data_IF_947784279715
#
_entry.id   IF_947784279715
#
_cell.length_a   1.000
_cell.length_b   1.000
_cell.length_c   1.000
_cell.angle_alpha   90.00
_cell.angle_beta   90.00
_cell.angle_gamma   90.00
#
_symmetry.space_group_name_H-M   'P 1'
#
loop_
_entity.id
_entity.type
_entity.pdbx_description
1 polymer ?
#
# COMPACT_ATOMS: atom_id res chain seq x y z
N UNK A 1 -9.60 -19.90 -16.36
CA UNK A 1 -10.08 -20.46 -15.33
C UNK A 1 -11.40 -19.37 -15.05
N UNK A 2 -11.54 -17.97 -15.11
CA UNK A 2 -12.15 -17.22 -14.87
C UNK A 2 -12.55 -16.26 -16.25
N UNK A 3 -13.06 -16.65 -17.22
CA UNK A 3 -13.53 -15.99 -18.07
C UNK A 3 -13.41 -14.87 -18.22
N UNK A 4 -13.35 -13.71 -19.42
CA UNK A 4 -12.98 -12.75 -20.12
C UNK A 4 -13.26 -11.42 -19.04
N UNK A 5 -14.52 -11.51 -18.89
CA UNK A 5 -15.36 -10.21 -17.99
C UNK A 5 -15.04 -10.13 -16.76
N UNK A 6 -14.59 -11.18 -15.73
CA UNK A 6 -14.11 -11.32 -14.21
C UNK A 6 -12.53 -10.41 -14.54
N UNK A 7 -11.79 -11.02 -15.34
CA UNK A 7 -10.63 -10.65 -15.35
C UNK A 7 -10.69 -9.28 -15.67
N UNK A 8 -11.16 -8.83 -16.77
CA UNK A 8 -11.06 -7.39 -17.16
C UNK A 8 -11.81 -6.78 -16.52
N UNK A 9 -12.63 -6.75 -15.08
CA UNK A 9 -13.46 -6.10 -14.53
C UNK A 9 -11.65 -5.92 -13.30
N UNK A 10 -11.82 -6.77 -12.88
CA UNK A 10 -10.69 -6.69 -11.78
C UNK A 10 -9.09 -5.55 -12.39
N UNK A 11 -9.08 -5.84 -14.04
CA UNK A 11 -7.84 -5.85 -14.40
C UNK A 11 -8.13 -3.62 -14.38
N UNK A 12 -9.39 -3.41 -14.69
CA UNK A 12 -9.95 -1.89 -14.70
C UNK A 12 -9.59 -1.64 -13.16
N UNK A 13 -10.66 -2.40 -12.10
CA UNK A 13 -10.28 -1.94 -10.38
C UNK A 13 -9.28 -1.55 -9.86
N UNK A 14 -7.89 -2.33 -10.58
CA UNK A 14 -6.98 -2.44 -10.33
C UNK A 14 -6.02 -1.51 -10.74
N UNK A 15 -6.30 -0.63 -12.04
CA UNK A 15 -5.27 0.00 -12.55
C UNK A 15 -6.40 1.92 -11.80
N UNK A 16 -7.42 1.31 -11.37
CA UNK A 16 -7.79 2.82 -10.43
C UNK A 16 -7.73 2.46 -9.42
N UNK A 17 -7.30 1.55 -8.95
CA UNK A 17 -6.93 1.81 -7.56
C UNK A 17 -5.61 2.15 -7.23
N UNK A 18 -4.77 1.66 -8.07
CA UNK A 18 -2.79 2.43 -8.53
C UNK A 18 -3.25 3.94 -8.42
N UNK A 19 -4.37 4.53 -9.49
CA UNK A 19 -4.61 5.76 -9.53
C UNK A 19 -4.78 6.45 -8.07
N UNK A 20 -5.83 5.69 -7.24
CA UNK A 20 -6.41 5.92 -5.99
C UNK A 20 -5.31 6.06 -4.81
N UNK A 21 -4.07 5.31 -5.23
CA UNK A 21 -3.46 5.30 -4.06
C UNK A 21 -1.73 6.23 -4.03
N UNK A 22 -1.93 6.79 -5.46
CA UNK A 22 -0.90 7.70 -6.05
C UNK A 22 -0.83 9.06 -4.66
N UNK A 23 -1.73 9.83 -3.85
CA UNK A 23 -1.45 10.63 -3.21
C UNK A 23 -0.33 10.16 -1.78
N UNK A 24 -0.81 8.83 -1.31
CA UNK A 24 0.28 8.31 -0.36
C UNK A 24 1.24 7.90 -0.81
N UNK A 25 1.96 6.87 -1.99
CA UNK A 25 2.92 7.03 -2.97
C UNK A 25 3.70 8.66 -2.72
N UNK A 26 2.96 9.54 -3.30
CA UNK A 26 4.12 10.60 -2.86
C UNK A 26 4.00 11.40 -1.70
N UNK A 27 3.02 11.21 -0.67
CA UNK A 27 3.02 11.65 0.50
C UNK A 27 5.19 10.71 1.09
N UNK A 28 4.83 9.23 0.87
CA UNK A 28 6.16 8.11 1.20
C UNK A 28 7.29 8.82 0.32
N UNK A 29 7.26 9.33 -0.84
CA UNK A 29 8.54 10.46 -1.75
C UNK A 29 8.98 11.04 -0.48
N UNK A 30 7.89 12.43 0.04
CA UNK A 30 8.17 13.35 0.55
C UNK A 30 8.84 13.00 1.65
N UNK A 31 8.19 11.95 2.43
CA UNK A 31 9.08 11.75 3.72
C UNK A 31 10.07 11.13 3.43
N UNK A 32 10.36 10.38 1.77
CA UNK A 32 11.99 10.25 2.00
C UNK A 32 12.94 11.35 1.81
N UNK A 33 12.39 12.28 1.00
CA UNK A 33 13.39 13.27 0.80
C UNK A 33 13.58 14.30 2.21
N UNK A 34 12.20 14.43 3.28
CA UNK A 34 12.19 15.28 3.98
C UNK A 34 13.37 14.83 5.35
N UNK A 35 13.39 13.51 5.28
CA UNK A 35 14.43 12.20 6.35
C UNK A 35 15.16 12.49 6.02
N UNK A 36 15.91 12.20 4.16
CA UNK A 36 16.94 12.03 3.56
C UNK A 36 17.92 13.97 3.96
N UNK A 37 17.27 15.17 4.12
CA UNK A 37 17.81 16.03 4.28
C UNK A 37 18.18 16.24 6.02
N UNK A 38 17.66 16.07 6.59
CA UNK A 38 17.38 15.95 8.28
C UNK A 38 18.23 15.02 8.95
N UNK A 39 18.57 13.60 8.16
CA UNK A 39 19.58 13.24 8.57
C UNK A 39 20.63 13.06 7.96
N UNK A 40 21.02 13.95 6.70
CA UNK A 40 22.18 14.22 6.40
C UNK A 40 23.10 15.41 6.70
N UNK A 41 22.11 16.34 7.56
CA UNK A 41 22.25 17.48 8.27
C UNK A 41 22.41 17.19 10.15
N UNK A 42 22.44 15.45 10.29
CA UNK A 42 22.61 15.19 11.48
C UNK A 42 21.54 15.87 12.71
N UNK A 43 20.57 16.06 12.06
CA UNK A 43 19.36 16.46 13.22
C UNK A 43 18.74 15.20 13.15
N UNK A 44 18.92 14.53 14.12
CA UNK A 44 18.14 13.40 14.97
C UNK A 44 16.57 13.80 15.71
N UNK A 45 16.62 15.01 16.04
CA UNK A 45 15.59 15.25 16.46
C UNK A 45 14.32 15.19 15.14
N UNK A 46 14.57 16.14 14.09
CA UNK A 46 13.77 16.62 13.13
C UNK A 46 13.72 15.16 12.07
N UNK A 47 14.50 14.27 12.19
CA UNK A 47 14.31 12.70 11.44
C UNK A 47 13.25 11.99 12.17
N UNK A 48 13.62 11.87 13.68
CA UNK A 48 12.43 10.99 14.08
C UNK A 48 11.00 12.31 14.55
N UNK A 49 10.64 13.61 14.02
CA UNK A 49 9.91 14.16 13.94
C UNK A 49 9.39 13.90 12.86
N UNK A 50 10.05 13.88 11.54
CA UNK A 50 9.42 13.14 10.45
C UNK A 50 8.87 11.90 9.95
N UNK A 51 9.43 11.08 10.50
CA UNK A 51 8.52 9.72 11.27
C UNK A 51 7.23 9.93 11.37
N UNK A 52 7.34 10.44 12.72
CA UNK A 52 5.86 10.95 13.23
C UNK A 52 4.66 11.04 12.90
N UNK A 53 5.03 12.61 12.01
CA UNK A 53 4.36 13.60 11.02
C UNK A 53 3.74 12.87 9.90
N UNK A 54 4.46 12.30 9.21
CA UNK A 54 4.80 11.51 7.70
C UNK A 54 3.52 10.42 8.26
N UNK A 55 4.01 9.71 9.17
CA UNK A 55 3.16 8.28 9.70
C UNK A 55 1.71 8.72 9.98
N UNK A 56 1.41 10.04 10.75
CA UNK A 56 0.13 10.40 10.93
C UNK A 56 -0.67 11.20 9.76
N UNK A 57 0.30 12.24 8.86
CA UNK A 57 -0.53 12.43 7.75
C UNK A 57 -0.83 10.95 6.47
N UNK A 58 0.38 10.13 6.43
CA UNK A 58 -0.23 9.03 5.81
C UNK A 58 -1.30 8.46 6.02
N UNK A 59 -1.59 8.29 7.27
CA UNK A 59 -2.92 7.81 7.76
C UNK A 59 -3.94 8.88 7.72
N UNK A 60 -4.48 9.78 7.71
CA UNK A 60 -5.32 10.54 7.79
C UNK A 60 -5.42 10.48 6.40
N UNK A 61 -4.51 10.72 5.23
CA UNK A 61 -4.78 10.87 3.88
C UNK A 61 -5.78 9.22 3.82
N UNK A 62 -4.97 8.09 4.11
CA UNK A 62 -5.42 6.66 3.53
C UNK A 62 -6.58 6.57 4.31
N UNK A 63 -6.81 7.15 5.48
CA UNK A 63 -8.11 6.82 6.38
C UNK A 63 -9.59 7.73 5.82
N UNK A 64 -8.95 8.53 4.94
CA UNK A 64 -9.75 9.87 3.90
C UNK A 64 -10.09 9.11 2.72
N UNK A 65 -9.01 8.46 1.66
CA UNK A 65 -9.28 7.70 0.87
C UNK A 65 -10.06 6.60 1.08
N UNK A 66 -10.03 5.66 2.07
CA UNK A 66 -11.06 4.83 2.18
C UNK A 66 -12.61 4.55 2.73
N UNK A 67 -12.44 5.90 3.16
CA UNK A 67 -14.17 6.73 3.25
C UNK A 67 -14.77 6.93 2.43
N UNK A 68 -13.84 7.49 1.52
CA UNK A 68 -14.61 7.83 -0.20
C UNK A 68 -14.60 6.69 -1.19
N UNK A 69 -13.60 5.61 -0.74
CA UNK A 69 -13.58 4.80 -2.24
C UNK A 69 -14.67 3.55 -1.56
N UNK A 70 -14.67 3.16 0.04
CA UNK A 70 -15.87 2.24 0.40
C UNK A 70 -17.19 2.55 -0.61
N UNK A 71 -18.24 4.10 -0.23
CA UNK A 71 -19.62 4.21 -1.16
C UNK A 71 -19.03 4.46 -2.87
N UNK A 72 -17.93 5.48 -3.07
CA UNK A 72 -18.04 5.44 -4.65
C UNK A 72 -17.14 4.78 -5.62
N UNK A 73 -16.84 3.73 -5.01
CA UNK A 73 -16.02 2.74 -5.92
C UNK A 73 -16.26 2.26 -6.80
N UNK A 74 -17.82 1.52 -6.62
CA UNK A 74 -18.55 1.18 -8.14
C UNK A 74 -18.81 2.16 -9.13
N UNK A 75 -18.97 3.57 -8.52
CA UNK A 75 -19.75 4.51 -9.66
C UNK A 75 -18.60 4.92 -10.54
N UNK A 76 -17.26 4.85 -9.37
CA UNK A 76 -16.06 5.23 -10.33
C UNK A 76 -15.59 4.61 -11.31
N UNK A 77 -16.06 2.89 -10.88
CA UNK A 77 -15.96 2.10 -12.32
C UNK A 77 -16.77 2.20 -13.52
N UNK A 78 -17.93 2.57 -12.78
CA UNK A 78 -18.94 2.75 -14.35
C UNK A 78 -19.07 4.12 -14.55
N UNK A 79 -18.21 5.16 -14.46
CA UNK A 79 -17.44 6.42 -15.32
C UNK A 79 -16.24 5.89 -16.13
N UNK A 80 -15.52 4.62 -15.59
CA UNK A 80 -14.31 4.08 -16.52
C UNK A 80 -15.52 3.23 -18.20
N UNK A 81 -16.88 3.82 -18.01
CA UNK A 81 -17.28 2.45 -19.15
C UNK A 81 -17.41 0.96 -18.91
N UNK A 82 -17.17 0.59 -17.87
CA UNK A 82 -17.80 -0.54 -17.47
C UNK A 82 -18.89 -1.48 -17.35
N UNK A 83 -19.36 -2.69 -17.78
CA UNK A 83 -20.74 -2.75 -17.48
C UNK A 83 -21.21 -3.11 -15.91
N UNK A 84 -22.71 -3.69 -16.35
CA UNK A 84 -22.75 -4.06 -14.83
C UNK A 84 -22.51 -4.68 -14.24
N UNK A 85 -22.41 -6.14 -14.54
CA UNK A 85 -21.37 -7.17 -14.04
C UNK A 85 -19.86 -7.18 -13.62
N UNK A 86 -19.29 -5.91 -14.15
CA UNK A 86 -18.04 -5.74 -14.21
C UNK A 86 -18.02 -4.65 -13.11
N UNK A 87 -19.08 -3.64 -12.81
CA UNK A 87 -19.38 -3.05 -11.95
C UNK A 87 -19.56 -3.46 -10.37
N UNK A 88 -20.50 -4.46 -10.43
CA UNK A 88 -20.39 -5.36 -9.02
C UNK A 88 -19.02 -5.70 -8.77
N UNK A 89 -18.44 -6.83 -9.43
CA UNK A 89 -17.27 -7.67 -9.13
C UNK A 89 -16.31 -6.00 -8.59
N UNK A 90 -16.05 -5.01 -9.52
CA UNK A 90 -15.01 -4.01 -8.78
C UNK A 90 -15.81 -3.03 -7.65
N UNK A 91 -16.71 -3.09 -7.68
CA UNK A 91 -17.16 -2.26 -6.37
C UNK A 91 -17.30 -3.82 -4.88
N UNK A 92 -17.41 -4.96 -5.07
CA UNK A 92 -16.90 -5.62 -4.09
C UNK A 92 -15.05 -5.82 -3.86
N UNK A 93 -14.41 -5.28 -5.02
CA UNK A 93 -13.16 -5.70 -4.99
C UNK A 93 -12.50 -4.06 -4.42
N UNK A 94 -13.23 -2.91 -4.31
CA UNK A 94 -12.79 -1.74 -3.61
C UNK A 94 -13.37 -1.48 -2.14
N UNK A 95 -14.69 -2.36 -2.02
CA UNK A 95 -15.06 -2.79 -0.75
C UNK A 95 -13.97 -3.34 0.23
N UNK A 96 -13.28 -4.45 -0.25
CA UNK A 96 -12.52 -5.27 0.49
C UNK A 96 -11.11 -4.91 0.95
N UNK A 97 -10.19 -4.02 -0.24
CA UNK A 97 -9.02 -3.65 -0.38
C UNK A 97 -9.09 -2.27 0.53
N UNK A 98 -9.96 -1.42 0.30
CA UNK A 98 -10.48 0.47 0.81
C UNK A 98 -9.58 0.44 2.54
N UNK A 99 -10.40 -0.90 2.91
CA UNK A 99 -9.61 -1.04 4.43
C UNK A 99 -8.50 -1.45 4.80
N UNK A 100 -7.98 -1.75 3.69
CA UNK A 100 -6.01 -2.01 4.28
C UNK A 100 -5.35 -0.63 3.68
N UNK A 101 -6.00 0.44 3.25
CA UNK A 101 -5.62 1.48 2.44
C UNK A 101 -4.22 2.34 3.67
N UNK A 102 -5.26 2.34 5.04
CA UNK A 102 -4.07 2.90 6.34
C UNK A 102 -2.90 1.75 6.78
N UNK A 103 -3.06 0.68 5.99
CA UNK A 103 -1.96 -0.22 6.36
C UNK A 103 -0.97 0.17 5.34
N UNK A 104 -1.07 0.14 4.23
CA UNK A 104 -0.37 0.67 2.83
C UNK A 104 0.02 2.39 3.12
N UNK A 105 -0.52 3.00 3.80
CA UNK A 105 -0.18 4.14 4.16
C UNK A 105 0.96 4.19 5.08
N UNK A 106 0.94 3.44 6.30
CA UNK A 106 2.10 2.88 7.41
C UNK A 106 3.22 2.22 6.34
N UNK A 107 2.55 1.30 5.67
CA UNK A 107 4.02 0.46 5.25
C UNK A 107 4.91 1.70 4.27
N UNK A 108 4.29 2.65 3.24
CA UNK A 108 4.48 3.45 2.47
C UNK A 108 5.72 4.95 3.46
N UNK A 109 5.09 5.12 4.74
CA UNK A 109 5.65 5.83 5.59
C UNK A 109 6.45 5.47 6.05
N UNK A 110 7.00 4.35 5.96
CA UNK A 110 7.96 3.82 7.20
C UNK A 110 9.26 3.48 6.07
N UNK A 111 8.59 2.92 4.53
CA UNK A 111 9.54 2.67 3.40
C UNK A 111 10.29 4.28 3.71
N UNK A 112 9.38 5.43 3.17
CA UNK A 112 10.30 6.23 3.26
C UNK A 112 11.01 7.01 4.26
N UNK A 113 10.85 6.96 5.25
CA UNK A 113 11.69 6.92 6.29
C UNK A 113 12.68 6.46 6.63
N UNK A 114 12.64 4.91 5.66
CA UNK A 114 14.26 4.04 6.12
C UNK A 114 14.93 4.58 4.58
N UNK A 115 14.34 4.81 3.55
CA UNK A 115 15.09 5.10 2.25
C UNK A 115 16.00 6.40 2.78
N UNK A 116 15.22 7.58 3.21
CA UNK A 116 15.44 8.96 3.43
C UNK A 116 16.92 8.33 4.52
N UNK A 117 17.03 7.34 5.13
CA UNK A 117 17.87 7.14 6.23
C UNK A 117 19.24 6.37 5.56
N UNK A 118 18.75 6.09 4.74
CA UNK A 118 20.14 5.50 3.24
C UNK A 118 20.06 4.11 3.38
N UNK A 119 18.65 3.16 3.93
CA UNK A 119 18.15 1.58 3.95
C UNK A 119 17.71 1.64 2.98
N UNK A 120 18.48 1.84 1.71
CA UNK A 120 17.38 1.56 0.59
C UNK A 120 17.56 0.42 -0.03
N UNK A 121 18.53 -0.66 0.32
CA UNK A 121 19.42 -1.92 0.46
C UNK A 121 18.41 -2.89 1.01
N UNK A 122 17.69 -3.02 2.25
CA UNK A 122 16.78 -3.54 2.56
C UNK A 122 15.52 -3.10 2.30
N UNK A 123 14.95 -1.88 2.13
CA UNK A 123 14.12 -1.61 1.70
C UNK A 123 13.58 -2.13 0.32
N UNK A 124 14.89 -1.84 -0.73
CA UNK A 124 14.40 -2.82 -1.76
C UNK A 124 14.43 -4.43 -1.66
N UNK A 125 15.04 -4.94 -1.07
CA UNK A 125 15.25 -6.50 -0.70
C UNK A 125 13.57 -6.77 -0.05
N UNK A 126 12.89 -6.13 1.02
CA UNK A 126 11.93 -6.29 1.32
C UNK A 126 10.78 -6.04 0.74
N UNK A 127 10.63 -5.04 -0.25
CA UNK A 127 9.88 -4.76 -1.68
C UNK A 127 9.45 -6.31 -2.64
N UNK A 128 11.26 -6.99 -2.84
CA UNK A 128 11.19 -8.35 -3.78
C UNK A 128 10.44 -9.06 -2.89
N UNK A 129 11.09 -10.01 -1.54
CA UNK A 129 10.12 -10.23 -0.65
C UNK A 129 8.62 -10.46 -0.86
N UNK A 130 8.20 -9.17 -0.59
CA UNK A 130 6.74 -8.77 -0.48
C UNK A 130 5.84 -9.15 -1.98
N UNK A 131 6.65 -8.85 -2.83
CA UNK A 131 5.88 -9.31 -4.30
C UNK A 131 6.09 -11.02 -4.71
N UNK A 132 7.25 -11.63 -3.76
CA UNK A 132 7.20 -13.09 -3.70
C UNK A 132 5.87 -13.57 -3.07
N UNK A 133 5.75 -13.30 -1.95
CA UNK A 133 4.41 -13.03 -0.53
C UNK A 133 3.40 -12.95 -1.40
N UNK A 134 3.10 -12.12 -2.16
CA UNK A 134 1.78 -11.72 -3.10
C UNK A 134 1.41 -12.69 -4.36
N UNK A 135 2.98 -13.28 -4.88
CA UNK A 135 2.30 -14.84 -5.80
C UNK A 135 2.38 -15.87 -5.08
N UNK A 136 3.24 -16.42 -4.10
CA UNK A 136 2.35 -17.14 -3.50
C UNK A 136 1.39 -17.31 -2.59
N UNK A 137 0.86 -16.32 -1.88
CA UNK A 137 -0.57 -16.09 -1.77
C UNK A 137 -1.74 -16.21 -2.70
N UNK A 138 -1.82 -15.69 -3.84
CA UNK A 138 -2.26 -15.42 -5.18
C UNK A 138 -2.62 -16.81 -5.67
N UNK A 139 -1.55 -17.62 -5.54
CA UNK A 139 -1.67 -19.31 -5.65
C UNK A 139 -2.69 -20.50 -5.03
N UNK A 140 -2.20 -19.64 -3.41
CA UNK A 140 -2.62 -20.77 -2.61
C UNK A 140 -3.79 -20.31 -2.39
N UNK A 141 -4.33 -18.80 -2.59
CA UNK A 141 -5.83 -18.61 -1.84
C UNK A 141 -6.98 -18.81 -3.57
N UNK A 142 -6.21 -18.54 -4.75
CA UNK A 142 -6.98 -18.68 -5.74
C UNK A 142 -8.60 -20.06 -5.57
N UNK A 143 -7.90 -21.11 -5.23
CA UNK A 143 -9.04 -22.35 -5.04
C UNK A 143 -10.31 -21.70 -4.18
N UNK A 144 -9.71 -21.02 -2.86
CA UNK A 144 -10.71 -20.73 -2.09
C UNK A 144 -11.22 -19.47 -2.28
N UNK A 145 -10.90 -18.12 -2.81
CA UNK A 145 -11.20 -17.11 -3.00
C UNK A 145 -11.84 -16.74 -4.31
N UNK A 146 -11.53 -17.13 -5.41
CA UNK A 146 -11.56 -16.85 -6.80
C UNK A 146 -11.22 -15.78 -7.26
N UNK A 147 -12.29 -14.85 -7.90
CA UNK A 147 -11.59 -13.73 -8.21
C UNK A 147 -11.09 -12.81 -7.57
N UNK A 148 -11.53 -12.78 -5.91
CA UNK A 148 -10.91 -11.94 -5.70
C UNK A 148 -9.52 -12.49 -4.62
N UNK A 149 -9.28 -13.34 -5.07
CA UNK A 149 -7.81 -13.92 -4.67
C UNK A 149 -6.57 -12.42 -5.17
N UNK A 150 -6.65 -11.59 -5.58
CA UNK A 150 -6.32 -10.49 -6.16
C UNK A 150 -6.20 -9.72 -4.86
N UNK A 151 -7.30 -8.80 -4.35
CA UNK A 151 -7.42 -8.07 -3.40
C UNK A 151 -6.60 -8.82 -2.25
N UNK A 152 -6.89 -10.23 -1.63
CA UNK A 152 -6.57 -10.60 -0.43
C UNK A 152 -5.12 -10.95 -0.57
N UNK A 153 -4.40 -11.63 -1.54
CA UNK A 153 -3.16 -11.68 -2.02
C UNK A 153 -2.51 -10.02 -1.76
N UNK A 154 -2.95 -8.86 -2.35
CA UNK A 154 -2.81 -7.63 -2.55
C UNK A 154 -2.20 -7.36 -0.71
N UNK A 155 -3.36 -7.25 -0.11
CA UNK A 155 -3.92 -7.10 1.75
C UNK A 155 -2.69 -8.01 2.25
N UNK A 156 -2.05 -9.09 2.24
CA UNK A 156 -1.24 -10.46 2.68
C UNK A 156 0.13 -9.74 2.65
N UNK A 157 0.38 -9.05 1.61
CA UNK A 157 1.67 -8.63 0.87
C UNK A 157 1.94 -7.05 1.85
N UNK A 158 0.85 -6.13 1.65
CA UNK A 158 0.98 -5.39 2.21
C UNK A 158 1.46 -5.37 3.87
N UNK A 159 0.60 -6.37 4.69
CA UNK A 159 0.51 -6.49 6.20
C UNK A 159 2.14 -7.39 6.59
N UNK A 160 2.60 -8.52 5.34
CA UNK A 160 4.18 -8.68 5.29
C UNK A 160 5.23 -7.48 5.45
N UNK A 161 5.17 -6.75 4.27
CA UNK A 161 5.63 -5.94 4.27
C UNK A 161 6.29 -4.86 5.45
N UNK A 162 4.97 -4.36 6.08
CA UNK A 162 4.30 -3.53 7.00
C UNK A 162 5.39 -4.40 8.46
N UNK A 163 4.84 -5.69 8.82
CA UNK A 163 5.88 -6.35 9.42
C UNK A 163 7.66 -6.44 9.36
N UNK A 164 7.80 -6.42 8.19
CA UNK A 164 9.16 -6.14 8.00
C UNK A 164 10.05 -5.03 8.10
N UNK A 165 8.89 -3.73 7.92
CA UNK A 165 9.74 -2.65 8.01
C UNK A 165 9.23 -1.95 9.90
N UNK A 166 8.53 -2.32 10.46
CA UNK A 166 8.66 -2.68 11.73
C UNK A 166 9.54 -2.98 12.53
N UNK A 167 9.69 -4.62 12.28
CA UNK A 167 11.11 -5.40 12.35
C UNK A 167 12.60 -4.34 12.53
N UNK A 168 12.64 -3.68 10.66
CA UNK A 168 13.85 -3.12 10.95
C UNK A 168 13.74 -1.73 11.61
N UNK A 169 12.83 -1.18 11.78
CA UNK A 169 12.79 0.14 12.85
C UNK A 169 13.36 -0.09 14.12
N UNK A 170 12.51 -1.44 14.79
CA UNK A 170 12.88 -1.78 15.90
C UNK A 170 14.24 -2.24 16.18
N UNK A 171 14.93 -2.68 15.30
CA UNK A 171 16.07 -3.23 15.35
C UNK A 171 17.71 -2.24 14.97
N UNK A 172 17.19 -1.35 14.72
CA UNK A 172 17.74 0.55 14.01
C UNK A 172 17.48 0.87 15.56
N UNK A 173 16.53 1.02 16.30
CA UNK A 173 16.47 1.96 17.47
C UNK A 173 17.85 1.58 18.07
N UNK A 174 18.26 0.09 18.84
CA UNK A 174 18.96 -0.44 19.39
C UNK A 174 20.07 -0.18 18.87
N UNK A 175 21.04 0.48 17.61
CA UNK A 175 21.78 0.90 16.87
C UNK A 175 22.49 2.45 17.12
N UNK A 176 21.04 3.26 18.11
CA UNK A 176 21.13 4.57 17.93
C UNK A 176 21.38 4.95 20.01
N UNK A 177 21.71 4.02 19.87
CA UNK A 177 21.88 4.46 22.01
C UNK A 177 23.58 4.26 22.13
#
# INVERSE_FOLDING_TARGET
RFGPDPVTAITTAYRIDTLILLPIVNLGSGISTVTAHSHGAGDTIRTRKTLSAGTILTLVVSAFLTGLVIPTGGKIIALFGAGTAAVAIGSAFFHRIAFFYPIFGLTTAFRGYLEGRGDLVYSSAAGLVSLAVRIIASYAMAPHFGNMTIAYAEMVSWVWLLVMYLFRLAAKKDDAL
#
